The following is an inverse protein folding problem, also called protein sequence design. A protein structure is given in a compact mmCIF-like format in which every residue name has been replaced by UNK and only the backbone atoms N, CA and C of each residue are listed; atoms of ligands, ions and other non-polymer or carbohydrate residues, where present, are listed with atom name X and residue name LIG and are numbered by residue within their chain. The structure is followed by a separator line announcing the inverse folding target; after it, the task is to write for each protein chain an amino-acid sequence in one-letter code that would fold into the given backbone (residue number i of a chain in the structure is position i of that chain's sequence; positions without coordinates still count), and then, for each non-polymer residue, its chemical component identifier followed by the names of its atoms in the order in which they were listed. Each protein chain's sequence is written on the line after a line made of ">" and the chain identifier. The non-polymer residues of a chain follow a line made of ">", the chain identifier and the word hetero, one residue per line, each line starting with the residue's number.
data_IF_790729729775
#
_entry.id   IF_790729729775
#
_cell.length_a   1.000
_cell.length_b   1.000
_cell.length_c   1.000
_cell.angle_alpha   90.00
_cell.angle_beta   90.00
_cell.angle_gamma   90.00
#
_symmetry.space_group_name_H-M   'P 1'
#
loop_
_entity.id
_entity.type
_entity.pdbx_description
1 polymer ?
#
# COMPACT_ATOMS: atom_id res chain seq x y z
N UNK A 1 9.05 -11.01 -15.89
CA UNK A 1 7.24 -11.70 -16.55
C UNK A 1 6.34 -10.47 -15.16
N UNK A 2 5.78 -9.69 -15.16
CA UNK A 2 4.17 -9.47 -14.63
C UNK A 2 3.59 -10.60 -14.11
N UNK A 3 3.62 -10.51 -12.96
CA UNK A 3 2.33 -11.71 -12.79
C UNK A 3 1.47 -11.00 -12.51
N UNK A 4 -0.09 -12.07 -12.71
CA UNK A 4 -1.61 -11.92 -12.58
C UNK A 4 -1.81 -11.57 -11.32
N UNK A 5 -2.74 -10.81 -10.87
CA UNK A 5 -2.99 -10.24 -9.51
C UNK A 5 -4.70 -11.55 -9.47
N UNK A 6 -5.27 -11.75 -8.53
CA UNK A 6 -6.36 -12.40 -8.52
C UNK A 6 -7.02 -11.82 -7.62
N UNK A 7 -8.01 -11.72 -7.95
CA UNK A 7 -9.29 -10.51 -6.87
C UNK A 7 -10.65 -11.14 -6.96
N UNK A 8 -11.27 -11.43 -5.81
CA UNK A 8 -12.04 -11.34 -5.61
C UNK A 8 -13.50 -11.12 -5.83
N UNK A 9 -13.29 -9.23 -6.01
CA UNK A 9 -14.18 -8.64 -6.03
C UNK A 9 -14.46 -8.05 -7.51
N UNK A 10 -13.51 -8.22 -8.49
CA UNK A 10 -13.47 -7.91 -9.58
C UNK A 10 -14.39 -8.72 -10.42
N UNK A 11 -15.23 -8.44 -11.36
CA UNK A 11 -16.40 -9.27 -11.78
C UNK A 11 -15.92 -9.58 -13.74
N UNK A 12 -15.09 -8.91 -13.63
CA UNK A 12 -14.66 -9.40 -15.56
C UNK A 12 -13.00 -9.75 -15.12
N UNK A 13 -12.26 -10.51 -16.13
CA UNK A 13 -10.96 -10.70 -15.78
C UNK A 13 -10.72 -9.22 -16.50
N UNK A 14 -9.54 -8.87 -16.42
CA UNK A 14 -8.68 -7.52 -16.76
C UNK A 14 -7.67 -8.16 -17.09
N UNK A 15 -6.85 -7.57 -18.82
CA UNK A 15 -5.51 -7.89 -19.17
C UNK A 15 -5.02 -6.63 -19.69
N UNK A 16 -3.71 -6.31 -19.64
CA UNK A 16 -3.39 -4.79 -19.88
C UNK A 16 -2.76 -4.70 -21.06
N UNK A 17 -2.30 -6.16 -21.78
CA UNK A 17 -1.42 -6.49 -23.02
C UNK A 17 -2.06 -7.10 -24.01
N UNK A 18 -2.27 -6.41 -25.01
CA UNK A 18 -3.01 -6.85 -26.03
C UNK A 18 -2.48 -7.73 -26.59
N UNK A 19 -1.24 -8.36 -26.96
CA UNK A 19 -0.44 -9.34 -27.40
C UNK A 19 -1.18 -10.80 -26.59
N UNK A 20 -1.73 -10.86 -25.34
CA UNK A 20 -2.30 -11.96 -24.80
C UNK A 20 -3.22 -12.28 -25.10
N UNK A 21 -4.16 -11.29 -26.03
CA UNK A 21 -5.52 -11.58 -26.83
C UNK A 21 -5.22 -12.52 -27.92
N UNK A 22 -6.13 -13.47 -28.22
CA UNK A 22 -6.23 -14.30 -29.44
C UNK A 22 -7.70 -14.55 -30.47
N UNK A 23 -8.68 -13.67 -29.68
CA UNK A 23 -9.64 -13.42 -30.34
C UNK A 23 -10.29 -11.92 -29.74
N UNK A 24 -11.23 -11.44 -29.79
CA UNK A 24 -11.61 -10.01 -29.99
C UNK A 24 -13.06 -10.23 -29.75
N UNK A 25 -14.21 -9.94 -29.21
CA UNK A 25 -16.03 -9.89 -29.88
C UNK A 25 -16.45 -8.54 -30.51
N UNK A 26 -16.28 -8.78 -31.55
CA UNK A 26 -16.50 -7.41 -32.21
C UNK A 26 -17.98 -6.61 -32.40
N UNK A 27 -18.76 -7.11 -31.25
CA UNK A 27 -20.11 -6.80 -30.72
C UNK A 27 -19.34 -5.36 -29.72
N UNK A 28 -18.89 -5.62 -28.42
CA UNK A 28 -18.27 -5.07 -27.97
C UNK A 28 -18.09 -3.36 -27.92
N UNK A 29 -18.97 -2.50 -27.73
CA UNK A 29 -18.88 -1.14 -27.58
C UNK A 29 -18.18 -0.38 -26.46
N UNK A 30 -17.02 -0.16 -26.58
CA UNK A 30 -15.79 0.25 -25.39
C UNK A 30 -16.67 1.71 -24.44
N UNK A 31 -17.55 2.61 -25.63
CA UNK A 31 -18.22 3.79 -25.60
C UNK A 31 -18.59 4.01 -24.52
N UNK A 32 -20.29 2.59 -24.39
CA UNK A 32 -21.08 2.39 -24.01
C UNK A 32 -20.88 1.49 -22.82
N UNK A 33 -19.73 1.03 -22.44
CA UNK A 33 -19.38 -0.01 -21.56
C UNK A 33 -18.54 0.77 -20.46
N UNK A 34 -19.61 0.75 -18.83
CA UNK A 34 -18.95 1.03 -17.75
C UNK A 34 -18.61 0.60 -17.00
N UNK A 35 -17.05 0.86 -16.49
CA UNK A 35 -16.18 -0.23 -15.71
C UNK A 35 -17.10 0.63 -14.31
N UNK A 36 -17.16 0.52 -13.37
CA UNK A 36 -16.82 0.41 -11.65
C UNK A 36 -15.82 0.09 -11.20
N UNK A 37 -15.40 1.05 -10.24
CA UNK A 37 -14.21 0.87 -9.80
C UNK A 37 -14.58 0.45 -8.81
N UNK A 38 -13.86 0.33 -7.72
CA UNK A 38 -13.88 0.16 -5.78
C UNK A 38 -15.03 1.56 -5.60
N UNK A 39 -14.07 2.46 -5.86
CA UNK A 39 -14.38 3.77 -6.27
C UNK A 39 -16.17 4.45 -5.58
N UNK A 40 -17.01 3.57 -6.48
CA UNK A 40 -18.03 3.98 -6.73
C UNK A 40 -17.41 4.67 -8.16
N UNK A 41 -16.36 5.41 -8.40
CA UNK A 41 -16.09 5.44 -9.53
C UNK A 41 -17.37 5.37 -11.35
N UNK A 42 -17.76 5.63 -11.81
CA UNK A 42 -17.76 4.72 -13.51
C UNK A 42 -17.12 5.15 -13.95
N UNK A 43 -16.26 4.50 -14.83
CA UNK A 43 -15.74 5.30 -15.81
C UNK A 43 -16.33 4.72 -17.24
N UNK A 44 -16.60 5.10 -18.60
CA UNK A 44 -16.71 4.66 -19.60
C UNK A 44 -15.46 4.56 -20.20
N UNK A 45 -15.15 3.77 -21.47
CA UNK A 45 -14.45 3.82 -22.25
C UNK A 45 -12.78 3.28 -22.06
N UNK A 46 -12.78 3.16 -20.46
CA UNK A 46 -11.22 2.90 -20.43
C UNK A 46 -11.00 1.07 -20.32
N UNK A 47 -12.36 0.66 -20.61
CA UNK A 47 -12.10 -1.24 -21.57
C UNK A 47 -12.40 -0.83 -22.83
N UNK A 48 -11.27 -1.18 -23.42
CA UNK A 48 -10.85 -0.66 -25.20
C UNK A 48 -11.90 -1.93 -26.07
N UNK A 49 -11.25 -3.26 -25.22
CA UNK A 49 -11.72 -4.62 -26.19
C UNK A 49 -12.27 -5.92 -25.06
N UNK A 50 -12.82 -6.04 -25.65
CA UNK A 50 -13.55 -7.27 -25.18
C UNK A 50 -12.90 -8.64 -25.68
N UNK A 51 -12.47 -9.88 -24.85
CA UNK A 51 -11.95 -10.93 -25.61
C UNK A 51 -11.47 -12.08 -24.96
N UNK A 52 -10.84 -13.12 -25.52
CA UNK A 52 -10.12 -13.87 -24.92
C UNK A 52 -8.65 -14.17 -24.82
N UNK A 53 -8.15 -13.91 -23.92
CA UNK A 53 -6.88 -13.75 -23.69
C UNK A 53 -6.28 -15.22 -23.07
N UNK A 54 -4.53 -14.91 -22.96
CA UNK A 54 -4.09 -16.21 -22.68
C UNK A 54 -2.82 -15.69 -21.95
N UNK A 55 -3.07 -16.52 -20.46
CA UNK A 55 -2.23 -15.88 -19.70
C UNK A 55 -1.43 -16.92 -18.70
N UNK A 56 -0.25 -16.94 -18.41
CA UNK A 56 0.84 -17.40 -17.77
C UNK A 56 0.80 -17.72 -16.40
N UNK A 57 -0.18 -18.63 -15.78
CA UNK A 57 -0.01 -18.73 -13.78
C UNK A 57 1.38 -19.51 -14.18
N UNK A 58 2.02 -19.15 -12.70
CA UNK A 58 3.07 -19.99 -11.96
C UNK A 58 2.51 -20.50 -10.86
N UNK A 59 3.18 -22.14 -11.12
CA UNK A 59 2.86 -22.78 -9.60
C UNK A 59 3.74 -22.52 -8.45
N UNK A 60 3.87 -23.02 -7.20
CA UNK A 60 4.83 -22.74 -6.66
C UNK A 60 6.55 -23.51 -6.66
N UNK A 61 6.54 -24.28 -7.90
CA UNK A 61 7.56 -24.95 -8.66
C UNK A 61 8.26 -24.27 -9.16
N UNK A 62 7.61 -22.96 -9.38
CA UNK A 62 8.15 -22.11 -10.35
C UNK A 62 7.52 -23.03 -11.77
N UNK A 63 6.86 -23.33 -12.29
CA UNK A 63 6.46 -24.37 -13.41
C UNK A 63 5.14 -23.11 -14.27
N UNK A 64 5.32 -23.35 -15.26
CA UNK A 64 4.08 -22.09 -16.03
C UNK A 64 3.40 -23.09 -16.25
N UNK A 65 2.19 -22.68 -16.17
CA UNK A 65 0.52 -23.26 -16.72
C UNK A 65 -0.24 -21.95 -17.63
N UNK A 66 -0.77 -22.21 -18.95
CA UNK A 66 -1.27 -21.29 -19.58
C UNK A 66 -2.46 -21.64 -19.21
N UNK A 67 -3.21 -20.49 -18.81
CA UNK A 67 -4.90 -20.36 -18.70
C UNK A 67 -5.43 -19.44 -19.65
N UNK A 68 -6.65 -19.59 -20.26
CA UNK A 68 -7.21 -18.94 -21.20
C UNK A 68 -8.66 -18.33 -20.75
N UNK A 69 -8.57 -16.83 -20.13
CA UNK A 69 -8.94 -15.89 -19.53
C UNK A 69 -10.38 -16.16 -20.99
N UNK A 70 -11.79 -16.40 -20.60
CA UNK A 70 -13.17 -15.80 -21.73
C UNK A 70 -13.51 -14.64 -21.13
N UNK A 71 -14.12 -14.00 -22.33
CA UNK A 71 -14.74 -12.55 -21.85
C UNK A 71 -13.41 -11.54 -21.20
N UNK A 72 -12.22 -11.26 -21.18
CA UNK A 72 -11.29 -10.77 -20.53
C UNK A 72 -11.79 -9.57 -21.05
N UNK A 73 -11.73 -8.19 -20.36
CA UNK A 73 -11.18 -6.79 -20.89
C UNK A 73 -9.96 -6.29 -21.32
N UNK A 74 -9.89 -5.76 -22.52
CA UNK A 74 -8.19 -5.30 -22.63
C UNK A 74 -8.14 -3.60 -22.29
N UNK A 75 -7.65 -3.39 -20.97
CA UNK A 75 -7.36 -2.31 -20.28
C UNK A 75 -6.10 -1.69 -19.84
N UNK A 76 -5.49 -1.10 -21.13
CA UNK A 76 -3.80 -0.71 -21.16
C UNK A 76 -3.76 0.19 -20.15
N UNK A 77 -4.56 0.77 -19.57
CA UNK A 77 -3.98 1.93 -18.73
C UNK A 77 -3.78 1.19 -17.41
N UNK A 78 -4.76 -0.17 -17.33
CA UNK A 78 -4.47 -0.69 -15.85
C UNK A 78 -3.65 -1.39 -15.51
N UNK A 79 -2.56 -1.33 -14.28
CA UNK A 79 -1.21 -1.53 -14.71
C UNK A 79 -0.72 -3.27 -14.01
N UNK A 80 -1.89 -3.72 -13.85
CA UNK A 80 -1.68 -5.56 -13.61
C UNK A 80 -2.99 -5.83 -14.27
N UNK A 81 -2.19 -6.93 -14.63
CA UNK A 81 -3.35 -8.25 -15.22
C UNK A 81 -4.52 -8.59 -13.72
N UNK A 82 -5.86 -8.74 -14.21
CA UNK A 82 -6.63 -9.46 -13.02
C UNK A 82 -7.21 -10.85 -13.33
N UNK A 83 -7.30 -11.57 -12.91
CA UNK A 83 -8.18 -13.04 -12.79
C UNK A 83 -9.42 -12.77 -11.99
N UNK A 84 -10.19 -12.85 -12.27
CA UNK A 84 -11.63 -12.57 -11.83
C UNK A 84 -11.89 -14.26 -11.28
N UNK A 85 -11.75 -14.01 -9.78
CA UNK A 85 -12.51 -15.25 -8.98
C UNK A 85 -14.46 -15.95 -9.44
N UNK A 86 -14.86 -14.42 -9.29
CA UNK A 86 -16.09 -14.60 -9.65
C UNK A 86 -16.40 -15.04 -10.91
N UNK A 87 -15.89 -14.98 -11.87
CA UNK A 87 -16.08 -14.98 -13.05
C UNK A 87 -15.75 -16.42 -13.40
N UNK A 88 -14.57 -16.99 -12.72
CA UNK A 88 -13.75 -18.12 -13.06
C UNK A 88 -15.24 -19.58 -12.35
N UNK A 89 -15.12 -18.34 -11.27
CA UNK A 89 -16.02 -19.65 -10.15
C UNK A 89 -17.30 -19.54 -11.38
N UNK A 90 -18.12 -18.50 -11.43
CA UNK A 90 -19.35 -18.71 -12.60
C UNK A 90 -19.07 -19.77 -13.89
N UNK A 91 -17.74 -20.12 -14.56
CA UNK A 91 -17.31 -20.47 -15.74
C UNK A 91 -17.49 -21.91 -14.71
N UNK A 92 -17.78 -22.28 -13.48
CA UNK A 92 -17.71 -23.81 -12.86
C UNK A 92 -16.49 -24.29 -12.61
N UNK A 93 -15.26 -22.87 -12.03
CA UNK A 93 -14.32 -23.53 -11.27
C UNK A 93 -14.22 -23.37 -9.61
N UNK A 94 -13.61 -24.34 -9.51
CA UNK A 94 -13.43 -24.15 -7.72
C UNK A 94 -12.27 -23.86 -7.85
N UNK A 95 -12.01 -22.78 -6.42
CA UNK A 95 -10.99 -22.02 -5.76
C UNK A 95 -10.64 -22.57 -4.81
N UNK A 96 -9.58 -23.35 -4.09
CA UNK A 96 -9.13 -23.43 -2.69
C UNK A 96 -7.80 -22.74 -2.13
N UNK A 97 -8.13 -22.20 -1.06
CA UNK A 97 -6.91 -21.48 -0.54
C UNK A 97 -6.62 -22.17 0.75
N UNK A 98 -5.68 -23.23 1.05
CA UNK A 98 -5.01 -23.51 2.04
C UNK A 98 -3.30 -22.78 2.18
N UNK A 99 -3.33 -22.85 3.81
CA UNK A 99 -1.66 -22.46 4.00
C UNK A 99 -0.80 -23.54 3.72
N UNK A 100 0.10 -23.05 2.29
CA UNK A 100 0.87 -23.77 1.62
C UNK A 100 0.03 -25.44 0.87
N UNK A 101 -1.29 -24.84 0.32
CA UNK A 101 -1.58 -25.46 -0.89
C UNK A 101 -3.24 -24.99 -1.31
N UNK A 102 -2.53 -23.88 -2.35
CA UNK A 102 -3.53 -23.54 -2.84
C UNK A 102 -4.09 -24.05 -4.15
N UNK A 103 -5.19 -24.45 -4.87
CA UNK A 103 -5.19 -24.92 -6.27
C UNK A 103 -6.62 -24.93 -6.38
N UNK A 104 -7.05 -24.70 -8.01
CA UNK A 104 -7.63 -24.46 -8.90
C UNK A 104 -8.24 -25.36 -9.75
N UNK A 105 -9.37 -26.30 -9.56
CA UNK A 105 -9.77 -27.32 -10.32
C UNK A 105 -11.04 -26.87 -10.88
N UNK A 106 -10.81 -27.18 -12.66
CA UNK A 106 -12.16 -26.59 -13.18
C UNK A 106 -13.38 -27.63 -13.55
N UNK A 107 -14.45 -26.90 -14.46
CA UNK A 107 -15.72 -28.14 -14.44
C UNK A 107 -14.88 -29.58 -15.18
N UNK A 108 -13.96 -29.69 -15.91
CA UNK A 108 -13.50 -30.76 -16.52
C UNK A 108 -12.82 -31.74 -15.85
N UNK A 109 -12.63 -31.39 -14.92
CA UNK A 109 -11.88 -32.08 -13.26
C UNK A 109 -10.48 -31.89 -13.75
N UNK A 110 -9.67 -31.10 -14.57
CA UNK A 110 -8.05 -30.64 -14.64
C UNK A 110 -8.10 -29.77 -13.14
N UNK A 111 -7.47 -30.06 -12.71
CA UNK A 111 -6.58 -30.14 -11.05
C UNK A 111 -5.27 -29.44 -11.54
N UNK A 112 -5.75 -27.81 -11.54
CA UNK A 112 -4.12 -26.91 -11.22
C UNK A 112 -3.84 -27.02 -9.93
N UNK A 113 -2.65 -28.28 -9.88
CA UNK A 113 -2.29 -27.70 -8.50
C UNK A 113 -1.14 -26.79 -7.72
N UNK A 114 -1.25 -26.26 -6.50
CA UNK A 114 -0.68 -25.23 -6.06
C UNK A 114 -0.19 -24.12 -6.82
N UNK A 115 -0.96 -23.11 -6.98
CA UNK A 115 -0.84 -21.93 -7.21
C UNK A 115 -0.42 -20.91 -6.30
N UNK A 116 1.01 -21.30 -5.72
CA UNK A 116 1.02 -20.24 -4.21
C UNK A 116 1.80 -18.83 -4.79
N UNK A 117 2.34 -18.46 -5.67
CA UNK A 117 3.01 -17.34 -6.09
C UNK A 117 2.51 -16.08 -6.60
N UNK A 118 0.91 -16.75 -6.24
CA UNK A 118 0.08 -15.32 -5.85
C UNK A 118 -1.80 -15.40 -5.66
N UNK A 119 -1.51 -16.17 -5.11
CA UNK A 119 -3.03 -16.53 -4.12
C UNK A 119 -3.17 -16.15 -3.17
N UNK A 120 -2.16 -15.53 -2.29
CA UNK A 120 -1.81 -14.90 -0.70
C UNK A 120 -1.96 -13.47 -0.74
N UNK A 121 -2.38 -12.98 -2.07
CA UNK A 121 -2.98 -11.76 -2.02
C UNK A 121 -4.32 -11.56 -2.52
N UNK A 122 -5.05 -12.70 -2.12
CA UNK A 122 -6.39 -12.81 -2.99
C UNK A 122 -7.78 -12.35 -2.04
N UNK A 123 -7.49 -11.21 -0.86
CA UNK A 123 -8.37 -10.54 -0.11
C UNK A 123 -8.18 -8.96 -0.48
N UNK A 124 -7.51 -8.26 -1.21
CA UNK A 124 -7.62 -6.91 -2.02
C UNK A 124 -8.85 -6.59 -2.86
N UNK A 125 -9.52 -5.77 -2.02
CA UNK A 125 -10.11 -5.00 -2.64
C UNK A 125 -9.71 -4.41 -3.66
N UNK A 126 -10.22 -3.89 -4.99
CA UNK A 126 -9.41 -3.35 -5.99
C UNK A 126 -9.44 -1.70 -4.54
N UNK A 127 -8.27 -0.78 -5.42
CA UNK A 127 -7.66 0.06 -4.72
C UNK A 127 -8.65 1.47 -5.34
N UNK A 128 -8.87 2.02 -4.74
CA UNK A 128 -9.73 3.42 -4.91
C UNK A 128 -11.17 3.12 -4.49
N UNK A 129 -11.99 3.04 -3.66
CA UNK A 129 -13.28 3.58 -3.21
C UNK A 129 -12.82 4.29 -1.36
N UNK A 130 -13.11 5.38 -1.88
CA UNK A 130 -13.12 6.38 -0.42
C UNK A 130 -14.55 6.00 0.46
N UNK A 131 -15.01 4.94 1.07
CA UNK A 131 -15.50 5.20 2.09
C UNK A 131 -15.47 4.71 3.40
N UNK A 132 -15.25 5.00 4.99
CA UNK A 132 -15.31 4.79 5.61
C UNK A 132 -15.03 3.21 6.42
N UNK A 133 -13.37 3.54 6.89
CA UNK A 133 -12.69 2.94 8.02
C UNK A 133 -11.41 3.13 7.50
N UNK A 134 -10.78 3.83 8.07
CA UNK A 134 -9.08 4.01 7.88
C UNK A 134 -8.61 2.73 8.86
N UNK A 135 -8.37 1.37 7.96
CA UNK A 135 -7.23 0.90 9.03
C UNK A 135 -6.19 1.76 9.06
N UNK A 136 -5.34 2.72 10.08
CA UNK A 136 -4.21 2.22 10.58
C UNK A 136 -3.30 1.19 9.55
N UNK A 137 -2.32 1.75 9.17
CA UNK A 137 -0.90 0.97 9.04
C UNK A 137 -0.84 -0.12 9.82
N UNK A 138 -1.57 -1.50 9.73
CA UNK A 138 -0.76 -2.95 10.62
C UNK A 138 0.73 -2.63 9.89
N UNK A 139 1.58 -2.08 10.77
CA UNK A 139 2.60 -2.03 11.54
C UNK A 139 3.00 -3.42 11.26
N UNK A 140 3.93 -4.27 10.12
CA UNK A 140 4.91 -5.45 10.47
C UNK A 140 4.59 -5.96 11.84
N UNK A 141 3.08 -6.80 12.63
CA UNK A 141 3.47 -7.38 13.63
C UNK A 141 4.33 -8.41 13.32
N UNK A 142 5.64 -7.95 13.30
CA UNK A 142 6.48 -8.75 13.92
C UNK A 142 5.83 -9.49 15.35
N UNK A 143 5.48 -10.57 15.62
CA UNK A 143 5.27 -11.20 16.98
C UNK A 143 5.85 -9.91 18.02
N UNK A 144 5.03 -9.89 18.95
CA UNK A 144 5.46 -8.82 19.60
C UNK A 144 7.01 -8.68 20.09
N UNK A 145 7.94 -8.27 20.20
CA UNK A 145 9.23 -8.18 20.51
C UNK A 145 8.51 -7.69 21.76
N UNK A 146 8.73 -7.89 23.00
CA UNK A 146 7.89 -7.89 23.88
C UNK A 146 8.19 -6.48 24.39
N UNK A 147 7.67 -5.21 24.19
CA UNK A 147 7.98 -3.93 24.21
C UNK A 147 8.53 -3.50 25.41
N UNK A 148 9.81 -3.61 25.62
CA UNK A 148 10.79 -3.37 26.91
C UNK A 148 9.94 -1.95 27.68
N UNK A 149 9.27 -2.48 28.39
CA UNK A 149 9.56 -0.52 28.84
C UNK A 149 10.75 -0.24 30.22
N UNK A 150 11.34 1.20 29.07
CA UNK A 150 12.46 1.06 30.05
C UNK A 150 12.24 1.53 31.32
N UNK A 151 13.86 1.27 31.89
CA UNK A 151 14.20 1.99 33.54
C UNK A 151 13.87 3.17 32.94
N UNK A 152 13.25 3.96 34.60
CA UNK A 152 13.23 5.06 35.04
C UNK A 152 14.67 5.77 34.39
N UNK A 153 15.79 5.37 34.75
CA UNK A 153 16.92 6.23 34.59
C UNK A 153 17.20 6.27 32.88
N UNK A 154 16.59 5.52 32.36
CA UNK A 154 16.57 5.03 30.76
C UNK A 154 15.48 6.15 30.08
N UNK A 155 14.75 5.61 30.88
CA UNK A 155 13.16 6.83 30.57
C UNK A 155 13.79 8.68 31.20
N UNK A 156 14.95 8.86 32.11
CA UNK A 156 15.59 10.18 32.42
C UNK A 156 16.16 10.72 31.31
N UNK A 157 16.95 9.96 30.28
CA UNK A 157 17.65 10.17 29.50
C UNK A 157 16.59 10.96 28.31
N UNK A 158 15.81 10.36 28.08
CA UNK A 158 14.88 10.89 26.84
C UNK A 158 14.85 12.65 26.81
N UNK A 159 14.77 13.26 28.35
CA UNK A 159 14.21 14.91 28.25
C UNK A 159 15.53 15.46 27.57
N UNK A 160 17.00 15.03 27.25
CA UNK A 160 17.89 15.24 26.96
C UNK A 160 18.01 15.96 25.53
N UNK A 161 16.92 15.17 24.36
CA UNK A 161 16.71 15.43 22.78
C UNK A 161 15.43 14.64 22.67
N UNK A 162 14.72 14.78 21.48
CA UNK A 162 13.84 13.92 20.99
C UNK A 162 14.23 12.67 20.51
N UNK A 163 15.62 12.90 19.87
CA UNK A 163 16.40 11.72 19.21
C UNK A 163 16.05 10.61 19.94
N UNK A 164 16.50 10.84 21.50
CA UNK A 164 16.26 10.05 22.46
C UNK A 164 15.13 8.97 22.65
N UNK A 165 14.07 9.45 22.39
CA UNK A 165 12.68 9.10 22.29
C UNK A 165 12.50 8.74 20.99
N UNK A 166 12.96 9.19 19.59
CA UNK A 166 12.69 8.34 18.29
C UNK A 166 13.65 7.13 18.05
N UNK A 167 14.53 7.06 18.74
CA UNK A 167 15.60 5.92 18.56
C UNK A 167 15.34 4.80 19.43
N UNK A 168 14.23 4.95 20.91
CA UNK A 168 14.05 3.83 21.31
C UNK A 168 12.40 3.24 20.71
N UNK A 169 12.00 1.95 20.63
CA UNK A 169 10.88 1.45 20.72
C UNK A 169 9.88 2.11 21.72
N UNK A 170 10.09 1.92 22.27
CA UNK A 170 9.05 2.37 23.49
C UNK A 170 8.59 3.83 23.68
N UNK A 171 9.63 4.26 23.42
CA UNK A 171 9.66 5.69 23.37
C UNK A 171 8.91 6.40 21.97
N UNK A 172 9.01 6.03 21.36
CA UNK A 172 8.60 6.12 19.89
C UNK A 172 7.32 5.91 19.91
N UNK A 173 6.80 4.77 20.51
CA UNK A 173 5.02 4.36 20.58
C UNK A 173 4.46 5.24 21.78
N UNK A 174 5.13 5.51 22.80
CA UNK A 174 4.77 6.31 23.88
C UNK A 174 4.47 7.93 23.21
N UNK A 175 5.34 8.63 22.51
CA UNK A 175 5.25 9.57 21.49
C UNK A 175 4.29 10.01 20.79
N UNK A 176 4.28 8.75 20.11
CA UNK A 176 3.19 8.80 19.35
C UNK A 176 1.84 8.64 19.57
N UNK A 177 1.59 8.43 20.94
CA UNK A 177 0.26 8.22 21.77
C UNK A 177 -0.15 9.55 21.95
N UNK A 178 1.24 9.89 22.89
CA UNK A 178 0.82 11.32 23.12
C UNK A 178 0.15 12.79 21.73
N UNK A 179 0.99 12.64 21.01
CA UNK A 179 0.25 13.05 19.48
C UNK A 179 -0.32 12.95 19.27
N UNK A 180 -1.30 11.87 18.80
CA UNK A 180 -2.78 11.20 18.72
C UNK A 180 -3.07 11.84 19.97
N UNK A 181 -3.12 11.92 20.98
CA UNK A 181 -3.72 12.45 22.14
C UNK A 181 -4.05 14.48 21.95
N UNK A 182 -3.11 14.86 21.25
CA UNK A 182 -3.10 16.56 20.95
C UNK A 182 -3.37 16.42 19.44
N UNK A 183 -4.19 15.42 18.75
CA UNK A 183 -4.42 15.15 17.00
C UNK A 183 -3.06 15.96 16.11
N UNK A 184 -2.28 15.49 16.64
CA UNK A 184 -0.94 15.94 16.10
C UNK A 184 -0.09 14.63 15.55
N UNK A 185 -0.09 13.84 15.52
CA UNK A 185 0.26 12.41 14.92
C UNK A 185 0.67 12.64 13.53
N UNK A 186 0.03 13.07 12.92
CA UNK A 186 0.68 13.33 11.37
C UNK A 186 2.23 13.95 11.40
N UNK A 187 3.05 14.48 11.92
CA UNK A 187 4.37 14.82 12.12
C UNK A 187 5.09 13.94 12.43
N UNK A 188 4.97 12.80 13.40
CA UNK A 188 5.51 11.64 13.40
C UNK A 188 5.65 10.84 12.84
N UNK A 189 4.05 10.41 12.23
CA UNK A 189 4.23 9.47 11.39
C UNK A 189 4.69 10.12 9.68
N UNK A 190 4.59 10.97 9.60
CA UNK A 190 5.72 11.99 8.30
C UNK A 190 7.08 11.39 8.59
N UNK A 191 7.77 11.46 9.85
CA UNK A 191 8.98 11.26 10.16
C UNK A 191 9.00 9.96 10.18
N UNK A 192 8.81 9.01 10.54
CA UNK A 192 8.82 7.56 10.81
C UNK A 192 8.69 7.39 8.86
N UNK A 193 7.81 7.47 7.79
CA UNK A 193 7.68 7.30 6.59
C UNK A 193 8.90 7.95 5.97
N UNK A 194 9.53 9.30 6.53
CA UNK A 194 10.86 9.33 5.80
C UNK A 194 11.90 8.75 6.04
N UNK A 195 12.46 8.28 7.29
CA UNK A 195 13.25 7.01 7.73
C UNK A 195 13.11 6.07 6.92
N UNK A 196 11.95 5.35 6.56
CA UNK A 196 11.48 4.34 6.25
C UNK A 196 11.79 4.55 5.05
N UNK A 197 11.81 6.13 4.22
CA UNK A 197 12.13 5.83 2.94
C UNK A 197 13.51 6.20 2.29
N UNK A 198 14.14 6.50 3.43
CA UNK A 198 15.71 6.77 3.25
C UNK A 198 16.48 5.13 3.45
N UNK A 199 16.19 4.31 3.61
CA UNK A 199 16.50 2.66 3.91
C UNK A 199 16.39 2.25 2.48
N UNK A 200 15.87 2.73 1.37
CA UNK A 200 15.43 2.34 -0.15
C UNK A 200 16.65 2.29 -0.69
N UNK A 201 17.16 1.25 -1.28
CA UNK A 201 18.02 1.68 -2.24
C UNK A 201 17.73 0.97 -3.74
N UNK A 202 16.64 1.21 -4.16
CA UNK A 202 16.08 0.94 -5.49
C UNK A 202 15.10 1.86 -5.62
N UNK A 203 15.47 2.70 -7.08
CA UNK A 203 14.52 4.08 -7.23
C UNK A 203 12.90 3.25 -7.51
N UNK A 204 12.85 1.72 -7.93
CA UNK A 204 11.49 1.20 -8.45
C UNK A 204 10.92 1.11 -7.33
N UNK A 205 11.11 0.71 -6.32
CA UNK A 205 10.97 0.48 -4.49
C UNK A 205 10.56 2.37 -4.23
N UNK A 206 11.43 3.38 -4.40
CA UNK A 206 11.50 4.37 -3.99
C UNK A 206 10.20 5.39 -4.78
N UNK A 207 10.27 5.29 -5.94
CA UNK A 207 8.84 6.18 -6.87
C UNK A 207 7.73 5.95 -6.01
N UNK A 208 7.02 4.64 -6.37
CA UNK A 208 5.56 4.64 -5.37
C UNK A 208 5.87 4.80 -4.23
N UNK A 209 6.59 4.77 -3.29
CA UNK A 209 6.63 5.38 -1.70
C UNK A 209 6.71 6.59 -1.85
N UNK A 210 7.28 7.66 -2.21
CA UNK A 210 8.06 9.06 -2.48
C UNK A 210 6.31 9.89 -3.02
N UNK A 211 5.66 9.30 -4.13
CA UNK A 211 4.24 9.60 -4.39
C UNK A 211 3.82 9.64 -3.57
N UNK A 212 3.37 8.43 -2.64
CA UNK A 212 2.59 7.99 -1.51
C UNK A 212 2.29 8.91 -0.05
N UNK A 213 4.13 9.51 0.17
CA UNK A 213 4.52 10.62 1.11
C UNK A 213 4.11 11.73 0.47
N UNK A 214 4.30 12.05 -0.37
CA UNK A 214 4.13 13.58 -0.77
C UNK A 214 1.50 13.75 -0.84
N UNK A 215 1.37 12.61 -1.65
CA UNK A 215 0.18 12.95 -1.68
C UNK A 215 -0.46 12.46 -0.25
N UNK A 216 -0.26 11.82 0.90
CA UNK A 216 -0.58 12.00 2.05
C UNK A 216 -0.07 12.98 3.01
N UNK A 217 1.29 13.72 3.07
CA UNK A 217 1.44 14.61 3.79
C UNK A 217 1.81 16.11 3.43
N UNK A 218 2.82 15.67 2.38
CA UNK A 218 2.97 17.53 1.68
C UNK A 218 2.24 18.29 0.76
N UNK A 219 1.21 17.54 -0.28
CA UNK A 219 0.40 18.20 -0.98
C UNK A 219 -0.76 19.21 -0.43
N UNK A 220 -0.65 20.44 -0.71
CA UNK A 220 -2.01 20.98 -0.38
C UNK A 220 -2.93 19.76 -0.58
N UNK A 221 -4.03 20.35 0.72
CA UNK A 221 -5.26 19.79 0.97
C UNK A 221 -5.11 18.05 1.08
N UNK A 222 -3.80 17.82 1.31
CA UNK A 222 -3.36 16.11 2.10
C UNK A 222 -4.05 15.75 3.15
N UNK A 223 -4.77 14.68 3.09
CA UNK A 223 -5.89 14.01 4.73
C UNK A 223 -4.82 14.53 5.77
N UNK A 224 -3.33 14.41 5.99
CA UNK A 224 -3.04 14.13 6.82
C UNK A 224 -1.72 15.53 6.50
N UNK A 225 -1.77 16.32 6.33
CA UNK A 225 -1.17 17.85 5.64
C UNK A 225 -0.25 17.94 6.94
N UNK A 226 1.38 17.88 7.08
CA UNK A 226 1.99 18.43 7.65
C UNK A 226 2.68 20.00 7.57
N UNK A 227 2.64 20.38 9.02
CA UNK A 227 2.87 22.09 8.83
C UNK A 227 4.65 22.55 8.65
N UNK A 228 4.48 22.55 6.88
CA UNK A 228 5.88 23.46 6.44
C UNK A 228 5.63 24.32 5.62
N UNK A 229 6.35 25.51 4.88
CA UNK A 229 6.36 26.58 4.60
C UNK A 229 6.22 26.65 3.16
N UNK A 230 6.14 27.09 2.23
CA UNK A 230 5.42 27.21 1.03
C UNK A 230 6.78 26.60 0.38
N UNK A 231 8.07 26.89 0.95
CA UNK A 231 9.47 27.25 0.55
C UNK A 231 9.97 25.69 0.30
N UNK A 232 9.76 24.87 1.15
CA UNK A 232 9.66 23.76 1.88
C UNK A 232 9.37 22.72 0.75
N UNK A 233 7.85 22.54 0.78
CA UNK A 233 7.02 21.78 -0.34
C UNK A 233 7.72 22.53 -2.01
N UNK A 234 8.13 23.24 -2.46
CA UNK A 234 8.54 23.70 -3.57
C UNK A 234 10.17 22.78 -3.93
N UNK A 235 11.03 22.31 -2.81
CA UNK A 235 11.95 21.89 -3.01
C UNK A 235 11.96 20.10 -2.53
N UNK A 236 10.80 20.09 -2.06
CA UNK A 236 10.11 18.57 -2.12
C UNK A 236 9.63 18.65 -3.59
N UNK A 237 8.42 18.86 -4.40
CA UNK A 237 8.40 18.65 -5.48
C UNK A 237 9.22 18.44 -6.28
N UNK A 238 10.43 19.69 -6.63
CA UNK A 238 11.70 19.21 -7.04
C UNK A 238 12.07 17.88 -6.75
N UNK A 239 12.71 17.43 -5.77
CA UNK A 239 12.81 16.26 -5.51
C UNK A 239 12.77 15.71 -5.42
N UNK A 240 11.17 15.24 -6.17
CA UNK A 240 10.12 14.07 -6.51
C UNK A 240 10.51 14.03 -8.36
N UNK A 241 11.24 14.26 -9.00
CA UNK A 241 12.23 14.57 -9.94
C UNK A 241 13.21 13.53 -10.34
N UNK A 242 14.16 13.69 -9.44
CA UNK A 242 14.86 12.96 -9.62
C UNK A 242 15.70 12.42 -7.66
N UNK A 243 14.95 10.97 -7.59
CA UNK A 243 14.60 10.55 -6.28
C UNK A 243 16.17 10.30 -6.40
N UNK A 244 15.90 11.01 -5.06
CA UNK A 244 17.23 10.17 -3.63
C UNK A 244 16.95 9.77 -2.40
N UNK A 245 17.40 9.29 -1.27
CA UNK A 245 17.38 9.14 0.33
C UNK A 245 17.17 10.32 0.56
N UNK A 246 17.24 11.67 -0.21
CA UNK A 246 17.39 12.73 0.19
C UNK A 246 16.12 13.76 0.29
N UNK A 247 15.18 13.14 -0.94
CA UNK A 247 14.13 13.94 -1.44
C UNK A 247 13.14 14.72 -0.59
N UNK A 248 13.27 13.93 0.81
CA UNK A 248 12.26 14.52 1.69
C UNK A 248 13.61 15.01 3.11
N UNK A 249 14.29 15.39 2.83
CA UNK A 249 15.40 15.45 4.40
C UNK A 249 14.84 17.03 4.66
N UNK A 250 14.55 18.27 3.93
CA UNK A 250 14.22 19.57 4.34
C UNK A 250 12.78 19.65 5.64
N UNK A 251 11.77 18.85 4.53
CA UNK A 251 10.81 18.66 5.17
C UNK A 251 10.31 18.01 6.49
N UNK A 252 10.84 17.06 6.75
CA UNK A 252 11.51 16.28 7.83
C UNK A 252 12.07 16.92 8.83
N UNK A 253 13.47 17.66 8.53
CA UNK A 253 13.95 18.39 9.48
C UNK A 253 12.99 19.72 9.80
N UNK A 254 12.16 20.37 8.79
CA UNK A 254 11.46 21.04 9.96
C UNK A 254 10.06 20.52 10.74
N UNK A 255 9.85 19.66 10.56
CA UNK A 255 8.94 18.64 11.25
C UNK A 255 9.61 18.19 12.47
N UNK A 256 10.41 17.66 12.51
CA UNK A 256 11.59 17.41 13.46
C UNK A 256 11.58 18.44 14.32
N UNK A 257 12.00 19.81 13.77
CA UNK A 257 12.25 21.27 14.89
C UNK A 257 10.72 21.49 14.79
N UNK A 258 9.83 21.31 14.47
CA UNK A 258 8.31 22.03 14.93
C UNK A 258 7.93 21.11 16.20
N UNK A 259 8.31 19.24 16.24
CA UNK A 259 7.89 18.44 17.42
C UNK A 259 8.82 18.59 18.51
N UNK A 260 9.95 19.06 18.23
CA UNK A 260 10.73 19.49 19.12
C UNK A 260 10.37 20.72 20.02
N UNK A 261 10.27 21.48 19.18
CA UNK A 261 10.08 22.74 20.46
C UNK A 261 8.48 23.00 20.65
N UNK A 262 8.12 22.13 20.23
CA UNK A 262 6.36 22.49 21.41
C UNK A 262 6.32 21.02 21.52
N UNK A 263 5.91 19.89 20.54
CA UNK A 263 4.94 18.69 21.54
C UNK A 263 6.43 18.32 22.43
N UNK A 264 7.15 18.17 21.93
CA UNK A 264 8.23 17.59 23.24
C UNK A 264 8.34 17.78 24.17
N UNK A 265 8.48 19.59 24.53
CA UNK A 265 8.08 20.13 25.38
C UNK A 265 6.97 19.76 26.62
N UNK A 266 5.72 19.77 25.22
CA UNK A 266 4.59 19.37 26.68
C UNK A 266 4.42 17.75 27.06
N UNK A 267 4.98 17.14 25.83
CA UNK A 267 5.41 15.08 26.08
C UNK A 267 5.85 15.20 27.41
N UNK A 268 7.15 15.90 27.87
CA UNK A 268 7.85 15.73 28.96
C UNK A 268 7.16 16.57 30.22
N UNK A 269 6.14 16.80 30.22
CA UNK A 269 5.15 17.61 30.99
C UNK A 269 3.76 16.61 31.11
N UNK A 270 3.66 15.56 30.39
CA UNK A 270 2.17 14.66 30.27
C UNK A 270 2.91 13.56 31.59
N UNK A 271 1.76 12.99 31.73
CA UNK A 271 1.39 12.27 33.30
C UNK A 271 2.15 10.81 32.17
N UNK A 272 1.80 10.89 30.72
CA UNK A 272 2.38 9.30 30.42
C UNK A 272 3.79 9.24 30.90
N UNK A 273 5.09 10.43 30.42
CA UNK A 273 5.96 10.44 30.82
C UNK A 273 6.46 10.06 32.03
N UNK A 274 5.60 11.02 33.19
CA UNK A 274 6.08 11.61 34.44
C UNK A 274 6.06 9.92 35.04
N UNK A 275 4.65 9.04 34.53
CA UNK A 275 4.55 7.80 34.91
C UNK A 275 5.97 6.75 34.57
N UNK A 276 6.35 7.26 33.69
CA UNK A 276 7.71 6.34 33.30
C UNK A 276 9.05 6.25 33.84
N UNK A 277 9.01 7.60 34.66
CA UNK A 277 10.81 8.02 35.51
C UNK A 277 10.07 8.08 37.29
N UNK A 278 9.28 7.54 37.38
CA UNK A 278 8.75 7.47 38.55
C UNK A 278 9.61 5.87 39.00
#
# INVERSE_FOLDING_TARGET
>A
MKGIMVDAGATSHIVNDIGKFKSFDDSFQSETHSVELTDGTKCNGIAQRRGTAMVCLLDNTGRQHRAQLRDALYMPSYPHDIFSVARATNGGATITFMKGDSHMVTKGGDRAKEIKTKLGTLLQKPENAIDLIIPYPEKLEKKPEKLQKPTPEEAMQWRESLDRVLINSYGLVTFRSFLRSEFSEENIEFWVACEDFKKNKSLMKMAPKAKMIYEEFIQTEAPREVNIDHFTKDVTLRNLVDLSPATFELAQKRIYALMEKDSFSRFLRSDQYQELIK
#
